data_IF_687590241680
#
_entry.id   IF_687590241680
#
_cell.length_a   1.000
_cell.length_b   1.000
_cell.length_c   1.000
_cell.angle_alpha   90.00
_cell.angle_beta   90.00
_cell.angle_gamma   90.00
#
_symmetry.space_group_name_H-M   'P 1'
#
loop_
_entity.id
_entity.type
_entity.pdbx_description
1 polymer ?
#
# COMPACT_ATOMS: atom_id res chain seq x y z
N UNK A 1 -37.92 5.16 35.08
CA UNK A 1 -37.46 5.83 33.65
C UNK A 1 -38.80 6.00 32.89
N UNK A 2 -38.95 7.90 32.82
CA UNK A 2 -40.17 7.86 31.75
C UNK A 2 -39.74 7.50 30.31
N UNK A 3 -40.85 7.65 29.41
CA UNK A 3 -41.02 7.55 28.07
C UNK A 3 -39.57 8.52 27.24
N UNK A 4 -39.69 9.72 27.78
CA UNK A 4 -38.96 10.80 27.06
C UNK A 4 -37.49 11.01 27.36
N UNK A 5 -37.16 10.13 28.84
CA UNK A 5 -35.82 10.21 28.75
C UNK A 5 -35.21 8.75 27.92
N UNK A 6 -36.45 7.34 28.04
CA UNK A 6 -35.56 6.50 27.35
C UNK A 6 -35.37 7.25 25.34
N UNK A 7 -36.29 7.76 24.99
CA UNK A 7 -36.04 8.70 23.96
C UNK A 7 -34.64 9.29 23.43
N UNK A 8 -34.25 10.33 24.83
CA UNK A 8 -33.07 11.07 24.66
C UNK A 8 -32.01 9.98 25.03
N UNK A 9 -31.99 8.88 25.57
CA UNK A 9 -30.99 7.71 25.35
C UNK A 9 -30.53 7.48 24.37
N UNK A 10 -31.74 6.98 23.41
CA UNK A 10 -31.55 6.17 22.11
C UNK A 10 -31.29 7.27 20.85
N UNK A 11 -31.54 8.57 21.28
CA UNK A 11 -31.05 9.34 20.75
C UNK A 11 -29.57 9.91 20.53
N UNK A 12 -29.10 9.87 21.76
CA UNK A 12 -27.77 10.25 21.93
C UNK A 12 -26.91 9.05 21.68
N UNK A 13 -26.74 7.56 22.42
CA UNK A 13 -26.54 6.35 21.54
C UNK A 13 -26.35 6.25 20.43
N UNK A 14 -27.23 6.50 19.17
CA UNK A 14 -27.38 7.04 18.09
C UNK A 14 -26.46 7.59 17.34
N UNK A 15 -26.18 9.14 17.94
CA UNK A 15 -25.46 10.10 17.62
C UNK A 15 -23.66 9.46 18.15
N UNK A 16 -23.99 8.83 18.91
CA UNK A 16 -22.64 8.25 19.43
C UNK A 16 -21.90 7.05 18.58
N UNK A 17 -22.87 6.65 17.96
CA UNK A 17 -22.83 5.36 17.17
C UNK A 17 -22.09 6.22 15.57
N UNK A 18 -23.32 7.03 15.18
CA UNK A 18 -22.68 8.13 14.24
C UNK A 18 -21.95 8.81 14.03
N UNK A 19 -20.97 9.04 15.42
CA UNK A 19 -19.80 9.73 15.57
C UNK A 19 -18.52 8.66 15.40
N UNK A 20 -18.66 8.00 16.17
CA UNK A 20 -17.78 6.37 15.85
C UNK A 20 -17.65 5.98 14.26
N UNK A 21 -18.65 5.84 13.69
CA UNK A 21 -18.65 5.90 12.36
C UNK A 21 -18.17 6.73 11.12
N UNK A 22 -18.27 7.94 11.67
CA UNK A 22 -17.65 9.25 11.03
C UNK A 22 -16.13 9.38 11.50
N UNK A 23 -15.24 8.82 12.76
CA UNK A 23 -14.16 8.73 13.01
C UNK A 23 -13.10 7.64 12.43
N UNK A 24 -14.03 6.50 11.96
CA UNK A 24 -13.12 5.21 10.84
C UNK A 24 -13.41 6.06 9.52
N UNK A 25 -14.00 6.53 9.53
CA UNK A 25 -14.01 7.27 7.86
C UNK A 25 -12.78 8.54 7.59
N UNK A 26 -11.94 8.59 8.51
CA UNK A 26 -10.59 9.85 7.65
C UNK A 26 -9.71 8.70 7.45
N UNK A 27 -9.48 8.18 6.65
CA UNK A 27 -8.11 8.10 6.28
C UNK A 27 -7.41 8.56 6.37
N UNK A 28 -6.27 7.91 7.43
CA UNK A 28 -5.38 8.33 8.42
C UNK A 28 -4.08 8.56 7.40
N UNK A 29 -4.14 10.16 6.76
CA UNK A 29 -3.02 10.73 5.80
C UNK A 29 -1.44 10.38 6.50
N UNK A 30 -1.32 10.03 7.64
CA UNK A 30 -0.25 9.90 8.00
C UNK A 30 0.93 9.19 7.29
N UNK A 31 0.52 7.70 6.70
CA UNK A 31 1.05 7.06 5.60
C UNK A 31 1.55 8.17 4.80
N UNK A 32 0.83 8.80 4.15
CA UNK A 32 1.22 10.15 2.90
C UNK A 32 2.29 10.86 3.59
N UNK A 33 2.55 10.84 4.69
CA UNK A 33 3.61 12.27 4.93
C UNK A 33 4.74 11.63 5.57
N UNK A 34 4.77 10.45 5.85
CA UNK A 34 5.65 9.80 5.64
C UNK A 34 6.52 9.43 4.35
N UNK A 35 5.74 8.82 3.36
CA UNK A 35 5.81 8.91 2.54
C UNK A 35 6.38 10.30 1.50
N UNK A 36 5.96 11.49 1.89
CA UNK A 36 6.41 12.78 1.81
C UNK A 36 7.80 13.20 2.52
N UNK A 37 8.19 13.09 3.72
CA UNK A 37 9.29 13.02 4.14
C UNK A 37 10.78 12.60 3.12
N UNK A 38 10.20 11.06 2.95
CA UNK A 38 11.05 10.03 2.46
C UNK A 38 11.53 10.86 0.77
N UNK A 39 10.23 10.86 0.29
CA UNK A 39 10.33 11.80 -1.13
C UNK A 39 11.47 12.98 -1.07
N UNK A 40 11.13 14.05 -0.02
CA UNK A 40 12.23 14.65 0.10
C UNK A 40 13.56 14.34 0.04
N UNK A 41 13.78 12.92 1.17
CA UNK A 41 15.12 12.74 1.19
C UNK A 41 15.82 12.35 -0.72
N UNK A 42 15.32 11.78 -1.34
CA UNK A 42 15.10 11.29 -2.96
C UNK A 42 14.89 12.24 -3.91
N UNK A 43 14.86 13.77 -3.37
CA UNK A 43 14.35 14.76 -4.12
C UNK A 43 15.66 15.12 -4.93
N UNK A 44 17.00 15.24 -4.04
CA UNK A 44 18.25 15.39 -4.24
C UNK A 44 19.00 14.39 -5.48
N UNK A 45 17.98 13.53 -6.20
CA UNK A 45 18.79 12.29 -6.78
C UNK A 45 19.08 12.78 -8.42
N UNK A 46 20.20 12.34 -8.12
CA UNK A 46 21.53 12.24 -9.28
C UNK A 46 21.05 10.73 -9.91
N UNK A 47 21.46 10.19 -11.12
CA UNK A 47 21.49 8.63 -11.35
C UNK A 47 22.18 7.93 -10.32
N UNK A 48 22.46 8.34 -9.19
CA UNK A 48 23.26 7.15 -7.91
C UNK A 48 22.46 5.70 -7.79
N UNK A 49 22.84 4.84 -7.26
CA UNK A 49 22.24 3.43 -7.11
C UNK A 49 21.72 3.76 -5.62
N UNK A 50 20.80 3.16 -5.34
CA UNK A 50 20.23 3.68 -3.98
C UNK A 50 21.32 2.95 -3.03
N UNK A 51 21.51 3.38 -1.80
CA UNK A 51 22.14 3.15 -0.64
C UNK A 51 21.95 1.83 0.26
N UNK A 52 22.30 1.02 1.07
CA UNK A 52 21.34 -0.37 1.70
C UNK A 52 20.31 0.62 2.24
N UNK A 53 20.92 1.73 3.16
CA UNK A 53 20.29 2.00 4.37
C UNK A 53 18.58 2.95 3.93
N UNK A 54 18.80 3.96 2.52
CA UNK A 54 17.82 4.09 1.53
C UNK A 54 17.05 3.07 1.22
N UNK A 55 17.41 1.63 0.76
CA UNK A 55 16.93 0.19 0.59
C UNK A 55 15.50 0.02 1.75
N UNK A 56 16.62 -0.51 2.97
CA UNK A 56 15.98 0.00 4.21
C UNK A 56 15.11 0.38 4.71
N UNK A 57 15.26 1.63 4.35
CA UNK A 57 14.14 2.49 4.65
C UNK A 57 12.68 2.54 3.63
N UNK A 58 13.40 2.42 2.21
CA UNK A 58 11.98 2.72 1.56
C UNK A 58 11.21 1.08 2.13
N UNK A 59 11.56 -0.64 2.49
CA UNK A 59 11.18 -2.13 2.71
C UNK A 59 10.45 -1.85 4.04
N UNK A 60 11.25 -1.08 5.23
CA UNK A 60 10.71 -0.96 6.69
C UNK A 60 9.10 -1.40 6.57
N UNK A 61 8.26 -0.23 6.30
CA UNK A 61 6.62 0.21 6.57
C UNK A 61 6.49 -1.46 5.67
N UNK A 62 6.96 -1.89 4.48
CA UNK A 62 5.98 -2.96 3.97
C UNK A 62 6.22 -4.05 5.03
N UNK A 63 7.55 -4.25 5.19
CA UNK A 63 7.95 -5.50 5.87
C UNK A 63 6.80 -5.32 7.24
N UNK A 64 7.13 -4.17 8.11
CA UNK A 64 5.50 -4.53 9.52
C UNK A 64 4.63 -4.45 9.07
N UNK A 65 3.57 -3.94 8.06
CA UNK A 65 2.94 -4.63 7.19
C UNK A 65 2.21 -5.79 6.87
N UNK A 66 3.48 -6.63 6.48
CA UNK A 66 3.72 -7.97 6.66
C UNK A 66 3.41 -8.72 7.55
N UNK A 67 4.41 -8.51 8.36
CA UNK A 67 4.78 -8.78 9.60
C UNK A 67 2.96 -9.20 10.64
N UNK A 68 2.51 -8.12 10.26
CA UNK A 68 1.60 -7.60 11.03
C UNK A 68 0.34 -8.31 10.27
N UNK A 69 -0.27 -8.69 9.10
CA UNK A 69 -0.62 -9.38 8.00
C UNK A 69 -0.60 -10.97 8.56
N UNK A 70 0.74 -11.47 8.54
CA UNK A 70 0.89 -12.67 8.74
C UNK A 70 0.90 -13.65 9.95
N UNK A 71 0.54 -12.22 11.33
CA UNK A 71 -0.24 -12.45 12.69
C UNK A 71 -1.83 -12.15 12.56
N UNK A 72 -2.39 -11.51 11.74
CA UNK A 72 -3.80 -11.49 11.84
C UNK A 72 -4.23 -9.98 12.22
N UNK A 73 -2.86 -9.23 12.66
CA UNK A 73 -2.83 -7.82 12.96
C UNK A 73 -2.84 -6.79 12.18
N UNK A 74 -3.31 -7.04 10.88
CA UNK A 74 -3.32 -6.04 9.78
C UNK A 74 -4.41 -5.02 10.31
N UNK A 75 -3.91 -3.27 10.34
CA UNK A 75 -5.13 -2.56 10.32
C UNK A 75 -4.92 -1.84 9.09
N UNK A 76 -5.80 -1.03 9.16
CA UNK A 76 -6.35 -0.10 7.66
C UNK A 76 -4.67 0.47 7.22
N UNK A 77 -4.38 1.59 8.26
CA UNK A 77 -3.32 2.05 7.89
C UNK A 77 -2.03 1.18 7.39
N UNK A 78 -2.02 -0.51 7.49
CA UNK A 78 -1.17 -1.25 7.27
C UNK A 78 -1.50 -1.91 5.78
N UNK A 79 -2.93 -2.06 5.44
CA UNK A 79 -3.52 -2.33 4.52
C UNK A 79 -2.79 -1.46 3.34
N UNK A 80 -3.25 0.23 3.68
CA UNK A 80 -3.03 1.16 3.00
C UNK A 80 -1.60 0.91 2.14
N UNK A 81 -0.63 0.63 3.37
CA UNK A 81 0.90 1.21 3.08
C UNK A 81 1.26 -0.19 1.93
N UNK A 82 0.35 -1.94 2.23
CA UNK A 82 0.42 -2.84 0.86
C UNK A 82 -0.06 -2.26 0.18
N UNK A 83 -1.02 -1.89 -0.20
CA UNK A 83 -1.55 -0.87 -1.59
C UNK A 83 -0.75 0.11 -1.99
N UNK A 84 -0.23 0.81 -1.54
CA UNK A 84 0.68 1.59 -2.13
C UNK A 84 2.31 1.06 -2.08
N UNK A 85 2.48 0.01 -1.40
CA UNK A 85 4.08 -0.37 -1.86
C UNK A 85 3.71 -1.49 -3.09
N UNK A 86 2.81 -1.75 -3.42
CA UNK A 86 2.29 -2.66 -4.84
C UNK A 86 2.53 -1.74 -5.97
N UNK A 87 1.82 -0.84 -5.53
CA UNK A 87 1.19 -0.40 -7.03
C UNK A 87 3.10 0.66 -7.12
N UNK A 88 3.72 1.03 -6.00
CA UNK A 88 5.31 1.56 -6.51
C UNK A 88 6.04 0.36 -7.00
N UNK A 89 6.19 -0.80 -6.73
CA UNK A 89 6.88 -1.62 -7.09
C UNK A 89 6.11 -2.34 -8.88
N UNK A 90 4.79 -1.97 -8.93
CA UNK A 90 4.23 -2.10 -10.25
C UNK A 90 5.18 -1.36 -11.39
N UNK A 91 5.05 0.10 -10.67
CA UNK A 91 5.62 1.26 -11.38
C UNK A 91 7.06 1.35 -11.91
N UNK A 92 7.88 0.72 -10.76
CA UNK A 92 9.39 0.60 -10.87
C UNK A 92 9.50 -0.64 -12.07
N UNK A 93 8.85 -1.78 -11.72
CA UNK A 93 9.27 -3.14 -12.80
C UNK A 93 8.80 -2.32 -14.16
N UNK A 94 7.48 -1.66 -14.32
CA UNK A 94 7.04 -1.44 -15.76
C UNK A 94 8.50 0.19 -16.28
N UNK A 95 9.30 0.81 -15.47
CA UNK A 95 9.90 1.80 -15.43
C UNK A 95 11.76 0.98 -15.81
N UNK A 96 12.18 0.28 -15.44
CA UNK A 96 12.76 -0.71 -15.08
C UNK A 96 13.07 -1.58 -16.81
N UNK A 97 11.95 -2.08 -17.40
CA UNK A 97 11.39 -2.63 -17.74
C UNK A 97 11.55 -1.98 -19.27
N UNK A 98 11.01 -0.59 -19.68
CA UNK A 98 11.12 0.67 -20.60
C UNK A 98 12.81 0.88 -20.55
N UNK A 99 13.52 0.59 -19.99
CA UNK A 99 14.92 0.88 -19.83
C UNK A 99 15.81 -0.11 -20.04
N UNK A 100 15.40 -1.32 -19.80
CA UNK A 100 16.24 -2.53 -20.43
C UNK A 100 16.20 -2.87 -21.53
N UNK A 101 17.71 -3.04 -21.95
CA UNK A 101 17.99 -3.62 -23.82
C UNK A 101 17.99 -4.90 -23.67
N UNK A 102 17.96 -5.97 -22.67
CA UNK A 102 18.37 -7.24 -22.54
C UNK A 102 16.97 -7.94 -22.63
N UNK A 103 16.37 -8.63 -23.30
CA UNK A 103 15.19 -9.64 -23.46
C UNK A 103 15.27 -10.34 -22.51
N UNK A 104 15.92 -11.20 -21.73
CA UNK A 104 16.19 -11.99 -20.66
C UNK A 104 15.58 -11.27 -19.55
N UNK A 105 16.15 -9.99 -19.39
CA UNK A 105 16.51 -8.92 -18.18
C UNK A 105 14.41 -8.24 -18.40
N UNK A 106 14.08 -8.58 -19.55
CA UNK A 106 12.52 -7.59 -19.73
C UNK A 106 11.85 -8.20 -19.33
N UNK A 107 11.80 -9.98 -19.80
CA UNK A 107 11.08 -11.47 -19.64
C UNK A 107 10.91 -11.30 -18.05
N UNK A 108 11.76 -11.56 -17.36
CA UNK A 108 11.65 -10.89 -15.63
C UNK A 108 10.93 -9.83 -15.08
N UNK A 109 11.39 -8.81 -15.58
CA UNK A 109 10.69 -7.60 -15.23
C UNK A 109 9.00 -7.68 -15.64
N UNK A 110 8.78 -8.06 -17.01
CA UNK A 110 7.35 -8.73 -17.39
C UNK A 110 6.22 -9.57 -16.13
N UNK A 111 7.40 -10.65 -16.30
CA UNK A 111 7.06 -11.99 -15.23
C UNK A 111 6.85 -10.87 -13.36
N UNK A 112 7.64 -10.13 -13.21
CA UNK A 112 7.22 -9.50 -11.95
C UNK A 112 6.43 -8.31 -11.93
N UNK A 113 5.86 -7.63 -13.25
CA UNK A 113 4.92 -7.05 -13.33
C UNK A 113 3.39 -8.06 -13.12
N UNK A 114 3.49 -8.83 -14.22
CA UNK A 114 2.40 -9.82 -14.07
C UNK A 114 1.80 -10.29 -12.09
N UNK A 115 2.87 -10.55 -11.40
CA UNK A 115 2.71 -10.86 -10.06
C UNK A 115 2.36 -9.65 -9.08
N UNK A 116 3.10 -8.59 -9.43
CA UNK A 116 2.36 -7.10 -8.68
C UNK A 116 0.65 -6.92 -9.13
N UNK A 117 0.57 -7.65 -10.20
CA UNK A 117 -1.01 -7.54 -10.81
C UNK A 117 -1.94 -8.29 -10.13
N UNK A 118 -1.62 -9.56 -10.06
CA UNK A 118 -2.34 -10.62 -9.28
C UNK A 118 -1.71 -10.13 -7.78
N UNK A 119 -0.89 -9.34 -7.17
CA UNK A 119 -0.60 -9.12 -6.07
C UNK A 119 -2.11 -7.72 -6.19
N UNK A 120 -2.52 -7.04 -6.42
CA UNK A 120 -3.32 -5.90 -6.80
C UNK A 120 -4.82 -6.31 -6.56
N UNK A 121 -5.00 -7.27 -7.61
CA UNK A 121 -6.28 -8.35 -7.48
C UNK A 121 -6.31 -9.08 -5.83
N UNK A 122 -5.61 -9.66 -5.53
CA UNK A 122 -5.63 -10.08 -4.01
C UNK A 122 -5.89 -9.10 -2.91
N UNK A 123 -5.67 -7.80 -3.44
CA UNK A 123 -5.61 -6.89 -1.60
C UNK A 123 -6.70 -5.98 -2.51
N UNK A 124 -7.41 -6.29 -3.75
CA UNK A 124 -8.98 -6.18 -3.66
C UNK A 124 -9.98 -6.88 -3.21
N UNK A 125 -9.73 -7.95 -3.10
CA UNK A 125 -10.34 -9.00 -2.60
C UNK A 125 -10.67 -8.76 -1.17
N UNK A 126 -9.24 -8.63 -0.52
CA UNK A 126 -9.46 -8.63 1.40
C UNK A 126 -9.96 -7.14 1.57
N UNK A 127 -9.92 -5.95 0.67
CA UNK A 127 -10.57 -4.90 0.84
C UNK A 127 -11.97 -4.87 0.86
N UNK A 128 -12.23 -5.65 -0.35
CA UNK A 128 -14.06 -5.93 -0.26
C UNK A 128 -14.44 -6.70 0.88
N UNK A 129 -13.60 -7.93 1.53
CA UNK A 129 -14.06 -9.16 2.51
C UNK A 129 -14.02 -7.46 3.81
N UNK A 130 -12.74 -7.21 4.10
CA UNK A 130 -13.19 -5.91 5.26
C UNK A 130 -14.07 -5.04 5.11
N UNK A 131 -14.93 -4.69 4.05
CA UNK A 131 -15.91 -3.76 3.73
C UNK A 131 -17.29 -4.88 4.25
N UNK A 132 -17.26 -6.00 3.96
CA UNK A 132 -18.04 -6.79 4.67
C UNK A 132 -18.16 -6.95 6.33
N UNK A 133 -16.95 -7.40 6.87
CA UNK A 133 -16.84 -8.17 7.77
C UNK A 133 -16.17 -7.33 8.91
N UNK A 134 -15.76 -6.26 8.35
CA UNK A 134 -14.83 -4.85 9.68
C UNK A 134 -13.66 -5.59 9.73
N UNK A 135 -12.95 -6.56 9.39
CA UNK A 135 -11.99 -6.98 10.14
C UNK A 135 -10.93 -7.29 8.61
N UNK A 136 -10.09 -7.62 8.60
CA UNK A 136 -8.63 -7.87 7.55
C UNK A 136 -8.57 -9.84 7.81
N UNK A 137 -9.59 -10.83 7.39
CA UNK A 137 -9.58 -11.71 7.22
C UNK A 137 -8.55 -12.13 5.78
N UNK A 138 -7.48 -12.82 5.95
CA UNK A 138 -6.18 -12.85 5.35
C UNK A 138 -6.22 -14.59 4.92
N UNK A 139 -6.39 -14.84 3.45
CA UNK A 139 -6.21 -15.84 2.36
C UNK A 139 -4.93 -16.23 2.70
N UNK A 140 -4.38 -17.71 2.67
CA UNK A 140 -3.23 -17.97 1.93
C UNK A 140 -2.63 -17.96 0.76
N UNK A 141 -3.76 -17.68 -0.28
CA UNK A 141 -3.49 -16.98 -1.45
C UNK A 141 -2.57 -16.11 -1.59
N UNK A 142 -3.82 -14.81 -0.50
CA UNK A 142 -3.18 -13.11 -0.29
C UNK A 142 -1.93 -12.79 -0.04
N UNK A 143 -1.82 -14.04 1.04
CA UNK A 143 -0.69 -13.66 1.69
C UNK A 143 0.65 -14.43 0.90
N UNK A 144 0.73 -15.03 0.13
CA UNK A 144 1.38 -15.24 -0.54
C UNK A 144 1.71 -14.96 -1.50
N UNK A 145 0.67 -13.77 -2.29
CA UNK A 145 0.71 -13.17 -3.60
C UNK A 145 1.38 -11.51 -3.08
N UNK A 146 1.11 -11.10 -1.67
CA UNK A 146 2.04 -10.35 -0.73
C UNK A 146 3.25 -10.96 -0.84
N UNK A 147 3.84 -11.56 -0.22
CA UNK A 147 5.36 -12.08 -0.25
C UNK A 147 6.15 -12.02 -1.21
N UNK A 148 5.00 -12.57 -2.56
CA UNK A 148 6.06 -12.75 -3.64
C UNK A 148 5.93 -11.33 -4.17
N UNK A 149 5.07 -10.52 -3.97
CA UNK A 149 5.63 -9.01 -4.41
C UNK A 149 6.70 -8.40 -3.76
N UNK A 150 6.82 -8.49 -2.16
CA UNK A 150 7.71 -8.39 -1.43
C UNK A 150 9.60 -8.24 -1.77
N UNK A 151 9.59 -10.00 -2.28
CA UNK A 151 10.42 -10.66 -3.04
C UNK A 151 10.80 -10.12 -4.17
N UNK A 152 10.05 -9.76 -5.02
CA UNK A 152 10.33 -9.02 -6.09
C UNK A 152 11.04 -7.61 -5.96
N UNK A 153 10.24 -6.76 -5.13
CA UNK A 153 10.73 -5.55 -5.12
C UNK A 153 11.79 -5.39 -4.25
N UNK A 154 12.39 -6.01 -3.37
CA UNK A 154 13.87 -6.12 -3.29
C UNK A 154 14.68 -6.29 -4.17
N UNK A 155 14.34 -7.25 -4.85
CA UNK A 155 15.22 -7.51 -6.25
C UNK A 155 15.23 -6.27 -6.99
N UNK A 156 14.04 -5.73 -7.29
CA UNK A 156 13.88 -4.10 -7.65
C UNK A 156 14.83 -3.29 -7.43
N UNK A 157 14.90 -2.77 -6.33
CA UNK A 157 15.64 -2.30 -5.24
C UNK A 157 16.83 -2.08 -5.77
N UNK A 158 17.37 -3.34 -5.38
CA UNK A 158 18.62 -3.45 -5.59
C UNK A 158 19.51 -3.56 -7.19
N UNK A 159 19.02 -2.83 -8.18
CA UNK A 159 19.44 -2.28 -9.38
C UNK A 159 18.73 -1.05 -9.83
N UNK A 160 17.78 -0.53 -8.83
CA UNK A 160 17.43 0.88 -8.85
C UNK A 160 18.29 2.19 -8.58
N UNK A 161 18.05 3.05 -9.27
CA UNK A 161 19.00 4.41 -8.76
C UNK A 161 17.75 5.02 -8.53
N UNK A 162 18.30 5.84 -7.84
CA UNK A 162 17.22 7.05 -6.58
C UNK A 162 16.31 7.80 -7.78
N UNK A 163 16.86 8.64 -8.81
CA UNK A 163 15.86 8.68 -9.32
C UNK A 163 15.12 7.99 -9.90
N UNK A 164 15.19 6.29 -9.82
CA UNK A 164 14.05 5.71 -10.85
C UNK A 164 13.13 5.61 -9.74
N UNK A 165 13.40 5.29 -8.48
CA UNK A 165 12.46 4.98 -7.28
C UNK A 165 11.66 6.25 -6.93
N UNK A 166 12.24 7.35 -7.36
CA UNK A 166 11.49 8.57 -6.92
C UNK A 166 10.23 8.42 -8.08
N UNK A 167 10.62 8.57 -9.36
CA UNK A 167 9.39 8.55 -10.47
C UNK A 167 8.70 7.24 -10.61
N UNK A 168 8.97 6.20 -10.08
CA UNK A 168 8.42 5.14 -10.15
C UNK A 168 7.37 5.51 -8.56
N UNK A 169 7.65 6.25 -7.90
CA UNK A 169 6.84 6.52 -6.50
C UNK A 169 5.72 7.48 -6.84
N UNK A 170 6.57 8.34 -7.45
CA UNK A 170 5.43 9.44 -7.72
C UNK A 170 4.25 9.37 -8.97
N UNK A 171 4.66 8.33 -9.71
CA UNK A 171 3.69 7.58 -10.76
C UNK A 171 2.77 6.39 -10.05
N UNK A 172 2.88 5.81 -8.93
CA UNK A 172 2.25 5.21 -7.95
C UNK A 172 1.11 6.17 -6.93
N UNK A 173 1.76 7.30 -6.57
CA UNK A 173 1.06 7.74 -5.62
C UNK A 173 -0.43 8.81 -6.35
N UNK A 174 -0.42 8.93 -7.53
CA UNK A 174 -0.91 9.63 -8.73
C UNK A 174 -2.10 8.71 -9.15
N UNK A 175 -1.47 7.33 -9.12
CA UNK A 175 -2.31 6.00 -9.76
C UNK A 175 -3.51 6.14 -8.53
N UNK A 176 -2.53 5.51 -7.45
CA UNK A 176 -3.77 5.02 -6.42
C UNK A 176 -4.74 6.62 -5.93
N UNK A 177 -4.44 7.94 -6.17
CA UNK A 177 -5.21 9.01 -5.56
C UNK A 177 -5.96 9.21 -6.97
N UNK A 178 -5.77 8.79 -8.29
CA UNK A 178 -7.26 8.81 -9.37
C UNK A 178 -8.03 7.19 -9.02
N UNK A 179 -7.35 6.47 -8.61
CA UNK A 179 -8.37 4.89 -8.25
C UNK A 179 -9.58 5.23 -6.83
N UNK A 180 -8.85 6.42 -6.24
CA UNK A 180 -9.61 7.03 -4.98
C UNK A 180 -10.96 8.04 -5.41
N UNK A 181 -10.24 8.66 -6.06
CA UNK A 181 -11.13 9.73 -6.68
C UNK A 181 -12.34 9.14 -7.51
N UNK A 182 -12.51 7.83 -8.15
CA UNK A 182 -13.44 7.08 -8.58
C UNK A 182 -14.46 6.74 -7.71
N UNK A 183 -14.20 6.24 -6.93
CA UNK A 183 -14.76 5.42 -6.02
C UNK A 183 -15.67 6.68 -4.69
N UNK A 184 -15.11 7.39 -5.00
CA UNK A 184 -16.03 8.70 -3.96
C UNK A 184 -16.81 9.28 -4.23
#
# INVERSE_FOLDING_TARGET
MSLSERIKADRAAKAEKIASRKSVSRIDTSASERYKGMLATLFCASGKDLTDEQRNELLMPFDIAIHKLSHGLLATEDFVTLVEMNAFAYELAGRLHSLSTNDETKALLAQSALDFHVCADRLVDMGERYKRLGKYAVKAEERTAVLTSMQWLEQLLNVTTEGHALKAMMLAEKNVMSALAKVS
#
